data_IF_418336108490
#
_entry.id   IF_418336108490
#
_cell.length_a   1.000
_cell.length_b   1.000
_cell.length_c   1.000
_cell.angle_alpha   90.00
_cell.angle_beta   90.00
_cell.angle_gamma   90.00
#
_symmetry.space_group_name_H-M   'P 1'
#
loop_
_entity.id
_entity.type
_entity.pdbx_description
1 polymer ?
#
# COMPACT_ATOMS: atom_id res chain seq x y z
N UNK A 1 18.13 -28.26 3.95
CA UNK A 1 18.98 -26.38 4.45
C UNK A 1 19.80 -26.15 3.69
N UNK A 2 20.59 -27.31 2.90
CA UNK A 2 21.47 -26.35 1.93
C UNK A 2 20.99 -25.49 0.45
N UNK A 3 19.70 -25.73 0.10
CA UNK A 3 19.14 -25.42 -1.24
C UNK A 3 19.06 -23.86 -0.50
N UNK A 4 18.42 -23.65 0.47
CA UNK A 4 17.89 -22.06 1.10
C UNK A 4 18.81 -21.37 1.14
N UNK A 5 20.52 -22.05 1.82
CA UNK A 5 21.68 -21.57 2.01
C UNK A 5 22.33 -21.37 0.66
N UNK A 6 22.03 -22.11 -0.14
CA UNK A 6 22.73 -21.50 -1.38
C UNK A 6 22.48 -20.63 -2.28
N UNK A 7 20.92 -20.91 -1.77
CA UNK A 7 20.33 -19.32 -2.89
C UNK A 7 19.99 -18.36 -2.16
N UNK A 8 20.47 -17.99 -0.96
CA UNK A 8 20.07 -17.28 0.23
C UNK A 8 20.13 -15.49 -0.20
N UNK A 9 20.81 -14.92 -1.30
CA UNK A 9 20.71 -14.03 -1.86
C UNK A 9 19.41 -13.87 -3.16
N UNK A 10 18.51 -14.66 -3.27
CA UNK A 10 17.32 -14.82 -4.09
C UNK A 10 16.21 -14.21 -2.99
N UNK A 11 16.56 -14.47 -1.87
CA UNK A 11 15.57 -13.99 -1.25
C UNK A 11 15.85 -12.46 -0.43
N UNK A 12 14.32 -11.70 -0.27
CA UNK A 12 14.52 -10.69 0.91
C UNK A 12 14.18 -11.11 2.16
N UNK A 13 15.02 -10.75 2.82
CA UNK A 13 14.98 -10.83 4.30
C UNK A 13 14.57 -10.01 5.04
N UNK A 14 15.03 -8.66 4.16
CA UNK A 14 14.61 -7.28 4.96
C UNK A 14 13.68 -6.16 3.57
N UNK A 15 12.75 -5.35 3.99
CA UNK A 15 11.75 -4.81 3.14
C UNK A 15 12.61 -3.71 2.08
N UNK A 16 13.94 -3.31 2.57
CA UNK A 16 15.02 -2.25 1.71
C UNK A 16 15.60 -3.35 0.90
N UNK A 17 15.77 -4.40 0.90
CA UNK A 17 16.08 -5.77 -0.10
C UNK A 17 14.89 -6.09 -1.54
N UNK A 18 14.22 -5.12 -1.24
CA UNK A 18 12.62 -4.95 -2.43
C UNK A 18 12.77 -3.77 -2.73
N UNK A 19 13.90 -3.13 -3.20
CA UNK A 19 13.73 -1.95 -4.32
C UNK A 19 12.87 -1.53 -5.47
N UNK A 20 11.94 -2.61 -5.09
CA UNK A 20 11.09 -2.57 -6.31
C UNK A 20 11.87 -2.45 -8.02
N UNK A 21 10.65 -2.49 -8.87
CA UNK A 21 11.17 -2.40 -10.32
C UNK A 21 11.54 -0.71 -10.39
N UNK A 22 12.53 -0.29 -11.64
CA UNK A 22 12.61 1.00 -11.99
C UNK A 22 11.31 1.36 -13.18
N UNK A 23 10.93 2.33 -12.42
CA UNK A 23 9.95 3.38 -13.42
C UNK A 23 9.90 3.49 -14.31
N UNK A 24 11.12 3.71 -14.88
CA UNK A 24 11.66 3.13 -16.56
C UNK A 24 11.39 2.34 -17.26
N UNK A 25 11.44 1.45 -16.48
CA UNK A 25 11.45 -0.26 -16.94
C UNK A 25 9.91 -0.50 -17.18
N UNK A 26 9.34 -0.21 -15.94
CA UNK A 26 7.61 -0.72 -15.73
C UNK A 26 6.94 0.41 -14.90
N UNK A 27 5.99 0.58 -15.06
CA UNK A 27 4.73 1.43 -14.29
C UNK A 27 3.54 0.67 -14.78
N UNK A 28 2.44 0.53 -13.93
CA UNK A 28 1.48 0.34 -13.51
C UNK A 28 0.48 1.76 -13.71
N UNK A 29 -0.56 1.58 -14.61
CA UNK A 29 -1.38 3.07 -14.93
C UNK A 29 -2.63 2.78 -14.25
N UNK A 30 -3.37 2.49 -13.65
CA UNK A 30 -4.95 2.70 -13.37
C UNK A 30 -5.78 3.32 -14.62
N UNK A 31 -6.60 2.91 -15.39
CA UNK A 31 -7.49 3.74 -16.01
C UNK A 31 -8.69 4.07 -15.36
N UNK A 32 -8.87 5.24 -15.34
CA UNK A 32 -10.43 5.34 -15.16
C UNK A 32 -11.83 5.49 -16.29
N UNK A 33 -12.66 4.82 -15.94
CA UNK A 33 -13.97 5.37 -16.88
C UNK A 33 -13.89 6.77 -17.33
N UNK A 34 -14.42 6.87 -18.34
CA UNK A 34 -14.95 8.19 -18.93
C UNK A 34 -15.88 8.91 -18.19
N UNK A 35 -15.55 9.99 -17.69
CA UNK A 35 -16.80 11.08 -16.95
C UNK A 35 -16.90 10.74 -15.69
N UNK A 36 -15.61 9.98 -14.75
CA UNK A 36 -15.81 9.23 -13.17
C UNK A 36 -15.01 10.43 -12.86
N UNK A 37 -15.14 11.47 -11.58
CA UNK A 37 -14.69 12.24 -11.09
C UNK A 37 -13.94 11.63 -9.73
N UNK A 38 -12.76 12.26 -9.63
CA UNK A 38 -11.87 12.16 -8.81
C UNK A 38 -13.04 12.27 -6.75
N UNK A 39 -12.37 11.10 -6.39
CA UNK A 39 -13.36 11.19 -4.68
C UNK A 39 -12.42 11.24 -3.52
N UNK A 40 -12.39 12.10 -3.07
CA UNK A 40 -11.73 12.48 -1.83
C UNK A 40 -12.43 12.02 -0.31
N UNK A 41 -12.90 10.64 -0.08
CA UNK A 41 -13.20 10.42 1.08
C UNK A 41 -12.64 11.43 2.35
N UNK A 42 -14.29 11.96 3.68
CA UNK A 42 -13.37 11.97 4.51
C UNK A 42 -12.63 11.18 5.34
N UNK A 43 -11.83 11.90 6.47
CA UNK A 43 -10.87 10.91 7.29
C UNK A 43 -12.21 10.18 8.21
N UNK A 44 -11.54 8.70 8.00
CA UNK A 44 -12.79 8.66 9.37
C UNK A 44 -11.82 8.19 11.15
N UNK A 45 -12.21 8.55 11.75
CA UNK A 45 -11.98 8.56 13.36
C UNK A 45 -11.31 6.90 13.69
N UNK A 46 -10.52 7.31 14.25
CA UNK A 46 -9.79 6.26 15.03
C UNK A 46 -9.32 6.19 16.54
N UNK A 47 -9.56 5.15 17.17
CA UNK A 47 -8.73 5.28 18.41
C UNK A 47 -7.72 5.38 18.55
N UNK A 48 -7.01 6.44 19.84
CA UNK A 48 -5.60 6.69 19.91
C UNK A 48 -4.19 5.44 20.01
N UNK A 49 -4.95 4.37 20.48
CA UNK A 49 -3.81 3.05 20.71
C UNK A 49 -3.66 2.56 18.66
N UNK A 50 -5.13 2.87 18.19
CA UNK A 50 -4.53 2.51 16.31
C UNK A 50 -4.01 3.67 15.91
N UNK A 51 -4.13 4.82 16.24
CA UNK A 51 -3.64 6.02 15.44
C UNK A 51 -1.65 5.35 15.71
N UNK A 52 -1.50 5.44 17.09
CA UNK A 52 0.08 5.32 17.54
C UNK A 52 0.17 3.92 16.30
N UNK A 53 -0.30 3.17 16.06
CA UNK A 53 0.39 1.82 15.52
C UNK A 53 0.46 2.01 13.99
N UNK A 54 -0.31 2.92 13.59
CA UNK A 54 -0.85 3.06 12.24
C UNK A 54 0.52 4.24 12.29
N UNK A 55 1.04 5.34 12.99
CA UNK A 55 1.72 5.81 12.22
C UNK A 55 3.09 5.03 12.12
N UNK A 56 3.53 3.85 13.32
CA UNK A 56 4.60 3.36 12.99
C UNK A 56 4.60 2.44 11.93
N UNK A 57 3.73 1.73 11.81
CA UNK A 57 4.01 1.34 10.57
C UNK A 57 4.05 2.29 8.92
N UNK A 58 2.99 3.07 9.03
CA UNK A 58 3.46 3.98 8.08
C UNK A 58 4.83 4.52 8.16
N UNK A 59 5.71 4.75 8.76
CA UNK A 59 6.98 5.31 8.86
C UNK A 59 7.96 4.12 8.86
N UNK A 60 7.32 2.70 9.37
CA UNK A 60 8.37 1.42 8.63
C UNK A 60 7.80 1.45 6.82
N UNK A 61 6.73 1.61 6.76
CA UNK A 61 6.57 1.98 4.95
C UNK A 61 7.42 2.90 4.45
N UNK A 62 7.56 4.07 5.02
CA UNK A 62 8.22 5.10 4.15
C UNK A 62 9.39 4.69 4.41
N UNK A 63 10.46 4.40 5.31
CA UNK A 63 11.97 4.06 5.23
C UNK A 63 12.07 3.14 4.40
N UNK A 64 11.05 2.24 3.93
CA UNK A 64 11.50 1.08 2.93
C UNK A 64 11.22 1.40 1.72
N UNK A 65 10.72 2.92 1.63
CA UNK A 65 11.20 3.37 0.28
C UNK A 65 9.27 2.58 -0.74
N UNK A 66 8.47 1.84 0.03
CA UNK A 66 7.45 1.80 -0.42
C UNK A 66 6.01 2.69 -0.66
N UNK A 67 6.29 3.70 0.00
CA UNK A 67 5.33 4.64 0.03
C UNK A 67 6.18 5.79 -0.04
N UNK A 68 5.40 7.18 -0.47
CA UNK A 68 5.58 8.49 -0.63
C UNK A 68 4.68 9.37 -0.21
N UNK A 69 5.31 10.75 0.48
CA UNK A 69 4.20 11.71 0.23
C UNK A 69 3.65 12.27 -0.94
N UNK A 70 2.60 12.46 -1.20
CA UNK A 70 1.68 12.67 -2.33
C UNK A 70 1.49 14.31 -1.74
N UNK A 71 1.18 15.24 -2.87
CA UNK A 71 1.13 16.81 -2.28
C UNK A 71 -0.06 16.64 -3.41
N UNK A 72 -1.13 17.62 -3.22
CA UNK A 72 -2.34 17.85 -3.82
C UNK A 72 -2.58 16.58 -4.75
N UNK A 73 -3.10 15.63 -4.09
CA UNK A 73 -3.78 14.40 -4.44
C UNK A 73 -5.30 14.79 -4.74
N UNK A 74 -5.96 14.36 -5.96
CA UNK A 74 -7.21 14.64 -6.37
C UNK A 74 -8.22 13.48 -5.86
N UNK A 75 -7.34 12.45 -5.75
CA UNK A 75 -7.97 10.99 -4.86
C UNK A 75 -7.30 10.59 -3.67
N UNK A 76 -8.43 10.67 -2.55
CA UNK A 76 -7.56 10.28 -1.09
C UNK A 76 -8.88 9.27 -1.00
N UNK A 77 -8.24 8.27 -0.48
CA UNK A 77 -9.17 6.91 0.48
C UNK A 77 -8.13 6.46 1.42
N UNK A 78 -9.11 6.45 2.44
CA UNK A 78 -8.91 5.88 3.79
C UNK A 78 -8.35 4.75 4.18
N UNK A 79 -7.27 4.67 5.16
CA UNK A 79 -6.45 3.71 5.55
C UNK A 79 -7.95 2.78 6.30
N UNK A 80 -7.79 1.70 6.29
CA UNK A 80 -8.39 0.63 6.97
C UNK A 80 -7.28 0.08 7.73
N UNK A 81 -7.06 0.06 9.29
CA UNK A 81 -6.02 -0.36 9.70
C UNK A 81 -6.46 -2.11 10.15
N UNK A 82 -5.83 -3.30 10.33
CA UNK A 82 -6.47 -4.15 10.50
C UNK A 82 -5.37 -5.24 11.05
N UNK A 83 -5.85 -5.34 13.03
CA UNK A 83 -5.00 -5.97 13.81
C UNK A 83 -5.07 -7.63 12.99
N UNK A 84 -3.40 -7.44 13.21
CA UNK A 84 -2.80 -8.93 13.10
C UNK A 84 -3.40 -9.76 14.45
N UNK A 85 -3.94 -10.55 14.61
CA UNK A 85 -4.16 -11.14 15.94
C UNK A 85 -3.05 -12.05 16.91
N UNK A 86 -2.30 -12.76 16.25
CA UNK A 86 -1.13 -13.30 16.70
C UNK A 86 -0.17 -12.47 17.23
N UNK A 87 0.39 -11.40 16.31
CA UNK A 87 1.61 -10.31 16.93
C UNK A 87 1.51 -9.01 17.42
N UNK A 88 -0.27 -8.63 17.42
CA UNK A 88 -0.77 -7.48 17.95
C UNK A 88 -0.65 -6.01 17.10
N UNK A 89 0.42 -6.55 16.20
CA UNK A 89 0.21 -5.44 14.90
C UNK A 89 -0.51 -5.55 14.17
N UNK A 90 -0.21 -3.81 13.58
CA UNK A 90 -1.50 -3.52 12.56
C UNK A 90 -0.96 -3.80 10.93
N UNK A 91 -2.06 -3.98 10.10
CA UNK A 91 -1.44 -3.90 8.97
C UNK A 91 -2.28 -3.02 8.02
N UNK A 92 -1.58 -1.05 7.72
CA UNK A 92 -2.32 -1.02 6.69
C UNK A 92 -3.01 -1.31 5.31
N UNK A 93 -4.21 -1.49 5.40
CA UNK A 93 -5.02 -1.81 3.92
C UNK A 93 -5.28 -0.50 3.91
N UNK A 94 -6.01 -0.04 2.46
CA UNK A 94 -6.52 1.14 1.55
C UNK A 94 -7.95 0.52 1.41
N UNK A 95 -8.99 1.32 1.33
CA UNK A 95 -10.78 1.16 0.87
C UNK A 95 -10.38 1.59 -0.26
N UNK A 96 -10.29 1.04 -1.34
CA UNK A 96 -10.17 1.20 -2.26
C UNK A 96 -11.45 1.34 -3.69
N UNK A 97 -12.92 1.07 -2.89
CA UNK A 97 -13.95 1.30 -3.03
C UNK A 97 -14.45 1.72 -4.23
N UNK A 98 -14.05 3.38 -4.17
CA UNK A 98 -14.70 3.96 -4.94
C UNK A 98 -13.38 4.10 -6.21
N UNK A 99 -12.10 3.98 -5.62
CA UNK A 99 -11.37 3.68 -7.11
C UNK A 99 -11.51 2.59 -8.03
N UNK A 100 -11.72 1.47 -7.22
CA UNK A 100 -12.61 0.43 -7.95
C UNK A 100 -13.33 0.52 -8.70
N UNK A 101 -14.41 1.08 -8.62
CA UNK A 101 -15.47 1.38 -9.30
C UNK A 101 -15.37 2.47 -10.38
N UNK A 102 -14.84 3.48 -10.27
CA UNK A 102 -13.92 4.32 -11.32
C UNK A 102 -13.16 3.48 -12.08
N UNK A 103 -12.38 2.24 -12.12
CA UNK A 103 -11.74 1.82 -12.85
C UNK A 103 -12.07 0.66 -13.45
N UNK A 104 -11.87 0.85 -15.09
CA UNK A 104 -12.63 -0.42 -15.80
C UNK A 104 -12.81 -1.88 -15.68
N UNK A 105 -13.12 -2.70 -15.79
CA UNK A 105 -13.22 -4.38 -15.48
C UNK A 105 -12.14 -4.32 -16.60
N UNK A 106 -11.21 -5.18 -16.12
CA UNK A 106 -10.12 -6.28 -16.71
C UNK A 106 -10.71 -7.31 -16.59
N UNK A 107 -10.33 -8.67 -17.92
CA UNK A 107 -10.32 -9.60 -18.09
C UNK A 107 -9.29 -10.45 -17.08
N UNK A 108 -8.18 -9.64 -17.10
CA UNK A 108 -7.12 -10.37 -15.96
C UNK A 108 -6.84 -9.57 -14.40
N UNK A 109 -7.58 -8.79 -14.05
CA UNK A 109 -7.32 -8.06 -12.66
C UNK A 109 -8.71 -8.23 -12.48
#
# INVERSE_FOLDING_TARGET
MALLQEFRDCFAWHYHEMPGLDRQLVEHKLPIKEGYLPVKQARRRMSMDTELKVKEEIERLLKAGFIRPAIYADWLANIVPVLKRKTGAVRICVDYRNLNEASPKDEYL
#
